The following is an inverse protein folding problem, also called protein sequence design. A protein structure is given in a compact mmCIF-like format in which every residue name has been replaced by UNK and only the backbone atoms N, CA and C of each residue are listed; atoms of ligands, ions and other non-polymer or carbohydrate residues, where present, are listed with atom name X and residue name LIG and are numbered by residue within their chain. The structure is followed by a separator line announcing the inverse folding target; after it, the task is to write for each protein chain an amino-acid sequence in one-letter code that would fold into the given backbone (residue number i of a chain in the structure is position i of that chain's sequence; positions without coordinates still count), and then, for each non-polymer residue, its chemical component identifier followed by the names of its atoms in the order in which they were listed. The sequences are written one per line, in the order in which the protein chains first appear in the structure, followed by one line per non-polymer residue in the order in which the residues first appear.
data_IF_317220214037
#
_entry.id   IF_317220214037
#
_cell.length_a   1.000
_cell.length_b   1.000
_cell.length_c   1.000
_cell.angle_alpha   90.00
_cell.angle_beta   90.00
_cell.angle_gamma   90.00
#
_symmetry.space_group_name_H-M   'P 1'
#
loop_
_entity.id
_entity.type
_entity.pdbx_description
1 polymer ?
#
# COMPACT_ATOMS: atom_id res chain seq x y z
N UNK A 1 20.44 -34.48 17.66
CA UNK A 1 19.31 -34.59 18.84
C UNK A 1 17.50 -34.27 18.05
N UNK A 2 17.13 -34.85 16.63
CA UNK A 2 16.12 -34.08 16.12
C UNK A 2 14.84 -35.00 16.78
N UNK A 3 13.61 -33.97 16.94
CA UNK A 3 12.47 -34.24 17.41
C UNK A 3 11.50 -34.12 15.88
N UNK A 4 10.48 -34.34 15.87
CA UNK A 4 9.49 -34.40 14.32
C UNK A 4 8.50 -33.53 14.62
N UNK A 5 8.45 -33.23 13.47
CA UNK A 5 7.45 -31.89 13.18
C UNK A 5 6.10 -32.84 12.53
N UNK A 6 5.80 -33.63 13.03
CA UNK A 6 4.38 -34.47 12.86
C UNK A 6 3.72 -34.25 14.25
N UNK A 7 2.57 -33.22 13.69
CA UNK A 7 1.31 -33.08 14.78
C UNK A 7 1.54 -31.71 14.86
N UNK A 8 0.48 -31.08 13.50
CA UNK A 8 -0.12 -29.66 13.69
C UNK A 8 -1.59 -29.87 12.87
N UNK A 9 -2.47 -30.52 13.61
CA UNK A 9 -3.81 -30.53 13.22
C UNK A 9 -4.82 -29.27 12.80
N UNK A 10 -4.39 -28.87 11.26
CA UNK A 10 -5.08 -27.70 10.87
C UNK A 10 -6.46 -27.08 10.98
N UNK A 11 -7.52 -27.71 11.69
CA UNK A 11 -8.78 -27.53 11.34
C UNK A 11 -10.08 -27.40 12.60
N UNK A 12 -9.32 -27.05 14.01
CA UNK A 12 -10.42 -26.72 14.93
C UNK A 12 -10.10 -25.09 15.60
N UNK A 13 -9.67 -24.04 15.40
CA UNK A 13 -10.02 -23.58 16.02
C UNK A 13 -10.85 -22.28 15.69
N UNK A 14 -11.97 -22.87 15.22
CA UNK A 14 -13.66 -22.48 15.26
C UNK A 14 -14.45 -22.47 15.98
N UNK A 15 -14.22 -22.78 17.21
CA UNK A 15 -15.21 -22.39 18.69
C UNK A 15 -14.69 -22.21 19.73
N UNK A 16 -14.76 -20.94 20.00
CA UNK A 16 -14.82 -20.11 21.27
C UNK A 16 -14.55 -18.82 21.27
N UNK A 17 -15.46 -18.02 21.09
CA UNK A 17 -15.90 -16.79 21.28
C UNK A 17 -16.62 -16.61 22.69
N UNK A 18 -15.69 -15.67 23.66
CA UNK A 18 -16.69 -15.61 24.84
C UNK A 18 -17.57 -14.21 24.79
N UNK A 19 -18.82 -14.05 25.39
CA UNK A 19 -19.91 -13.53 25.45
C UNK A 19 -19.42 -11.89 25.30
N UNK A 20 -20.58 -11.49 24.95
CA UNK A 20 -20.98 -10.09 24.43
C UNK A 20 -21.21 -8.78 25.36
N UNK A 21 -20.22 -8.01 25.84
CA UNK A 21 -20.66 -6.83 26.37
C UNK A 21 -21.28 -5.66 25.81
N UNK A 22 -22.91 -5.37 26.33
CA UNK A 22 -23.40 -4.29 25.92
C UNK A 22 -22.77 -2.73 25.56
N UNK A 23 -22.90 -2.10 25.06
CA UNK A 23 -22.28 -0.74 24.85
C UNK A 23 -23.31 0.42 25.70
N UNK A 24 -22.35 1.52 26.41
CA UNK A 24 -23.10 2.54 26.93
C UNK A 24 -23.54 3.86 26.15
N UNK A 25 -24.61 4.28 26.43
CA UNK A 25 -25.12 5.31 25.96
C UNK A 25 -24.31 6.78 25.50
N UNK A 26 -23.31 6.74 25.86
CA UNK A 26 -22.34 8.08 25.67
C UNK A 26 -22.04 7.77 24.24
N UNK A 27 -22.12 6.29 24.07
CA UNK A 27 -21.26 6.19 22.72
C UNK A 27 -22.60 6.64 21.04
N UNK A 28 -23.32 6.51 20.97
CA UNK A 28 -24.62 6.96 20.23
C UNK A 28 -24.63 7.92 20.19
N UNK A 29 -24.16 9.27 20.77
CA UNK A 29 -24.50 10.83 20.64
C UNK A 29 -23.15 11.51 19.61
N UNK A 30 -21.68 10.67 19.17
CA UNK A 30 -20.98 10.83 18.62
C UNK A 30 -21.09 10.68 16.84
N UNK A 31 -21.93 9.61 16.97
CA UNK A 31 -21.95 9.07 15.32
C UNK A 31 -22.50 9.93 14.36
N UNK A 32 -23.08 11.04 14.85
CA UNK A 32 -24.01 12.03 13.83
C UNK A 32 -23.62 12.60 13.00
N UNK A 33 -22.13 12.87 12.57
CA UNK A 33 -21.59 13.91 11.52
C UNK A 33 -20.27 13.26 10.94
N UNK A 34 -20.20 11.65 10.80
CA UNK A 34 -18.67 10.97 9.81
C UNK A 34 -18.97 10.78 8.33
N UNK A 35 -18.40 11.08 7.33
CA UNK A 35 -18.69 10.57 6.39
C UNK A 35 -17.89 9.10 6.47
N UNK A 36 -18.82 8.24 5.60
CA UNK A 36 -18.07 7.17 5.23
C UNK A 36 -16.63 7.50 4.73
N UNK A 37 -15.55 5.53 4.98
CA UNK A 37 -14.56 5.78 4.11
C UNK A 37 -15.15 5.43 2.63
N UNK A 38 -15.38 5.10 2.25
CA UNK A 38 -16.11 4.76 0.63
C UNK A 38 -16.50 6.32 -0.21
N UNK A 39 -17.00 7.02 1.10
CA UNK A 39 -17.62 8.78 0.52
C UNK A 39 -16.20 9.20 0.35
N UNK A 40 -15.38 9.11 1.01
CA UNK A 40 -14.15 9.58 1.24
C UNK A 40 -13.30 9.28 -0.21
N UNK A 41 -13.57 8.15 -0.59
CA UNK A 41 -12.53 7.32 -1.61
C UNK A 41 -13.33 7.89 -2.85
N UNK A 42 -14.63 7.78 -3.12
CA UNK A 42 -15.14 7.89 -4.55
C UNK A 42 -15.46 9.53 -4.64
N UNK A 43 -14.95 10.58 -3.81
CA UNK A 43 -14.42 12.37 -3.40
C UNK A 43 -12.76 12.29 -4.79
N UNK A 44 -12.42 11.50 -4.64
CA UNK A 44 -11.04 11.20 -5.23
C UNK A 44 -11.19 11.34 -6.78
N UNK A 45 -10.52 12.54 -7.29
CA UNK A 45 -10.72 12.61 -8.76
C UNK A 45 -10.10 11.70 -9.71
N UNK A 46 -9.43 11.16 -9.77
CA UNK A 46 -9.11 10.20 -10.64
C UNK A 46 -8.73 8.58 -10.07
N UNK A 47 -9.16 7.66 -10.98
CA UNK A 47 -9.53 6.03 -10.30
C UNK A 47 -8.21 5.65 -9.99
N UNK A 48 -7.16 6.39 -10.53
CA UNK A 48 -5.96 5.71 -10.17
C UNK A 48 -5.46 5.78 -8.23
N UNK A 49 -5.93 6.97 -7.63
CA UNK A 49 -6.57 7.42 -6.53
C UNK A 49 -7.16 6.52 -5.88
N UNK A 50 -8.15 6.58 -6.24
CA UNK A 50 -9.24 5.46 -6.33
C UNK A 50 -8.53 4.19 -5.26
N UNK A 51 -8.20 3.46 -6.39
CA UNK A 51 -7.54 2.25 -6.34
C UNK A 51 -6.28 2.21 -5.37
N UNK A 52 -5.64 3.15 -5.49
CA UNK A 52 -3.92 3.47 -4.54
C UNK A 52 -4.88 3.39 -3.08
N UNK A 53 -5.23 4.62 -2.97
CA UNK A 53 -6.25 4.81 -1.45
C UNK A 53 -6.94 3.06 -1.35
N UNK A 54 -7.90 2.45 -1.93
CA UNK A 54 -8.41 1.53 -1.69
C UNK A 54 -7.00 0.15 -0.89
N UNK A 55 -6.09 0.05 -1.61
CA UNK A 55 -4.74 -0.84 -0.97
C UNK A 55 -3.89 -0.47 -0.46
N UNK A 56 -3.64 0.76 0.08
CA UNK A 56 -3.28 1.19 1.01
C UNK A 56 -4.15 1.00 2.53
N UNK A 57 -5.59 1.34 2.19
CA UNK A 57 -6.41 1.06 3.66
C UNK A 57 -6.66 -0.79 4.11
N UNK A 58 -6.84 -1.35 2.47
CA UNK A 58 -6.51 -3.03 2.94
C UNK A 58 -5.42 -2.98 3.56
N UNK A 59 -4.56 -3.02 3.32
CA UNK A 59 -3.14 -3.55 3.71
C UNK A 59 -3.12 -2.65 5.06
N UNK A 60 -3.64 -2.03 5.41
CA UNK A 60 -3.29 -1.22 7.14
C UNK A 60 -4.27 -2.04 7.34
N UNK A 61 -5.75 -2.39 7.15
CA UNK A 61 -6.84 -3.25 8.11
C UNK A 61 -5.89 -4.30 8.14
N UNK A 62 -5.14 -5.39 7.08
CA UNK A 62 -4.97 -6.41 7.36
C UNK A 62 -3.36 -6.40 8.36
N UNK A 63 -2.85 -5.26 8.02
CA UNK A 63 -1.62 -5.32 9.39
C UNK A 63 -2.66 -4.91 11.01
N UNK A 64 -3.32 -4.52 11.00
CA UNK A 64 -4.23 -4.05 12.34
C UNK A 64 -4.91 -5.69 12.79
N UNK A 65 -5.85 -6.08 11.73
CA UNK A 65 -6.46 -7.48 12.10
C UNK A 65 -5.23 -8.09 13.07
N UNK A 66 -3.97 -8.26 12.09
CA UNK A 66 -2.62 -9.09 12.22
C UNK A 66 -1.76 -8.65 13.71
N UNK A 67 -2.17 -7.69 13.72
CA UNK A 67 -1.74 -6.73 15.48
C UNK A 67 -2.90 -7.60 16.29
N UNK A 68 -4.00 -6.92 15.98
CA UNK A 68 -5.65 -7.71 17.09
C UNK A 68 -5.15 -9.22 17.91
N UNK A 69 -5.00 -9.81 17.06
CA UNK A 69 -4.69 -11.29 16.86
C UNK A 69 -3.43 -12.14 16.97
N UNK A 70 -1.94 -11.12 17.13
CA UNK A 70 -1.14 -11.25 17.76
C UNK A 70 -0.49 -12.14 16.81
N UNK A 71 -0.28 -12.02 15.52
CA UNK A 71 -0.12 -12.83 14.25
C UNK A 71 1.42 -11.89 14.13
N UNK A 72 2.50 -13.06 14.04
CA UNK A 72 3.30 -12.39 13.99
C UNK A 72 4.19 -12.17 12.57
N UNK A 73 3.08 -12.89 11.38
CA UNK A 73 3.79 -13.32 9.96
C UNK A 73 2.53 -12.94 9.00
N UNK A 74 3.05 -12.23 7.92
CA UNK A 74 1.83 -12.37 7.14
C UNK A 74 2.56 -12.56 5.20
N UNK A 75 2.26 -13.66 4.90
CA UNK A 75 2.33 -14.33 3.86
C UNK A 75 2.01 -13.55 2.38
N UNK A 76 2.44 -12.79 1.88
CA UNK A 76 1.57 -12.18 0.47
C UNK A 76 2.17 -13.40 -0.64
N UNK A 77 0.85 -13.06 -1.84
CA UNK A 77 0.95 -14.27 -2.73
C UNK A 77 1.40 -13.20 -4.09
N UNK A 78 2.76 -12.41 -3.99
CA UNK A 78 3.10 -11.86 -4.78
C UNK A 78 4.43 -12.27 -5.70
N UNK A 79 3.23 -12.25 -6.90
CA UNK A 79 4.93 -12.69 -7.97
C UNK A 79 5.68 -12.08 -8.45
N UNK A 80 6.81 -12.62 -9.36
CA UNK A 80 7.93 -11.49 -9.98
C UNK A 80 7.02 -11.05 -10.78
N UNK A 81 6.30 -11.39 -11.71
CA UNK A 81 5.07 -10.48 -12.50
C UNK A 81 4.71 -9.58 -11.25
N UNK A 82 3.88 -9.65 -10.44
CA UNK A 82 3.14 -9.03 -9.24
C UNK A 82 4.30 -7.73 -9.18
N UNK A 83 4.77 -7.95 -8.49
CA UNK A 83 6.36 -7.44 -7.51
C UNK A 83 6.65 -6.10 -8.97
N UNK A 84 7.42 -6.97 -10.14
CA UNK A 84 7.57 -5.74 -11.04
C UNK A 84 6.34 -5.06 -11.49
N UNK A 85 5.50 -5.47 -11.53
CA UNK A 85 3.99 -4.31 -11.98
C UNK A 85 4.11 -3.39 -10.81
N UNK A 86 3.93 -3.96 -9.05
CA UNK A 86 3.92 -2.74 -8.33
C UNK A 86 4.98 -1.81 -8.43
N UNK A 87 6.18 -2.40 -8.31
CA UNK A 87 7.72 -1.47 -8.74
C UNK A 87 7.33 -0.06 -9.17
N UNK A 88 6.89 -0.80 -10.84
CA UNK A 88 6.47 0.32 -11.88
C UNK A 88 5.30 1.47 -11.39
N UNK A 89 4.58 0.73 -10.93
CA UNK A 89 3.39 1.62 -10.30
C UNK A 89 3.26 2.10 -9.16
N UNK A 90 4.32 1.94 -8.21
CA UNK A 90 4.45 2.61 -6.69
C UNK A 90 5.42 3.71 -7.64
N UNK A 91 6.60 3.58 -8.41
CA UNK A 91 7.58 4.87 -8.73
C UNK A 91 6.45 5.99 -9.64
N UNK A 92 5.64 5.31 -10.36
CA UNK A 92 4.83 6.13 -11.15
C UNK A 92 4.03 7.17 -10.36
N UNK A 93 3.39 6.49 -9.07
CA UNK A 93 2.64 6.97 -7.89
C UNK A 93 3.48 7.85 -7.35
N UNK A 94 5.05 8.03 -7.29
CA UNK A 94 5.71 8.76 -6.33
C UNK A 94 5.73 7.78 -5.03
N UNK A 95 5.94 6.88 -4.93
CA UNK A 95 5.64 5.91 -3.32
C UNK A 95 7.21 5.08 -3.75
N UNK A 96 8.17 5.90 -4.83
CA UNK A 96 9.56 5.48 -4.80
C UNK A 96 10.38 4.98 -3.23
N UNK A 97 9.80 5.75 -2.74
CA UNK A 97 10.45 5.45 -1.22
C UNK A 97 10.11 4.40 -0.38
N UNK A 98 8.81 3.72 -0.43
CA UNK A 98 8.40 2.85 -0.07
C UNK A 98 8.82 1.30 -1.15
N UNK A 99 9.36 1.41 -1.56
CA UNK A 99 9.65 -0.26 -2.74
C UNK A 99 10.84 -1.10 -1.63
N UNK A 100 11.61 -0.52 -0.90
CA UNK A 100 12.14 -1.56 0.04
C UNK A 100 11.68 -1.91 1.09
N UNK A 101 10.47 -1.67 1.68
CA UNK A 101 9.56 -2.27 2.67
C UNK A 101 8.69 -3.56 1.28
N UNK A 102 7.77 -2.42 0.18
CA UNK A 102 6.86 -3.30 -0.42
C UNK A 102 7.19 -4.41 -1.42
N UNK A 103 8.57 -4.37 -2.06
CA UNK A 103 9.25 -5.45 -2.62
C UNK A 103 10.10 -6.12 -1.89
N UNK A 104 11.00 -6.16 -0.69
CA UNK A 104 11.49 -7.06 0.02
C UNK A 104 11.08 -8.67 0.06
N UNK A 105 11.97 -9.45 0.09
CA UNK A 105 11.44 -10.68 0.46
C UNK A 105 10.89 -11.27 1.54
N UNK A 106 11.64 -10.24 2.85
CA UNK A 106 11.37 -9.80 3.61
C UNK A 106 11.13 -8.90 4.64
N UNK A 107 10.56 -8.19 5.18
CA UNK A 107 10.24 -6.66 5.76
C UNK A 107 9.94 -6.99 7.39
N UNK A 108 10.12 -6.10 8.16
CA UNK A 108 9.36 -5.51 9.22
C UNK A 108 8.15 -4.44 8.97
N UNK A 109 7.15 -4.79 9.28
CA UNK A 109 6.30 -3.66 9.30
C UNK A 109 6.23 -2.74 10.55
N UNK A 110 5.70 -1.71 10.42
CA UNK A 110 5.73 -0.65 11.56
C UNK A 110 5.31 -1.18 12.83
N UNK A 111 4.56 -2.25 12.71
CA UNK A 111 3.58 -2.69 13.72
C UNK A 111 4.31 -3.95 14.16
N UNK A 112 5.41 -4.19 13.81
CA UNK A 112 6.58 -5.66 14.37
C UNK A 112 6.26 -6.86 13.65
N UNK A 113 5.32 -6.88 13.05
CA UNK A 113 5.15 -7.94 11.54
C UNK A 113 5.48 -8.32 10.51
N UNK A 114 6.17 -9.38 10.52
CA UNK A 114 6.82 -10.25 9.01
C UNK A 114 6.15 -10.04 8.52
N UNK A 115 6.15 -9.82 6.78
CA UNK A 115 5.66 -9.42 5.61
C UNK A 115 6.95 -10.22 5.10
N UNK A 116 6.63 -11.55 4.77
CA UNK A 116 6.94 -12.45 3.70
C UNK A 116 6.43 -12.80 1.97
N UNK A 117 7.20 -13.03 1.67
CA UNK A 117 6.50 -13.11 -0.39
C UNK A 117 7.34 -14.40 -0.84
N UNK A 118 6.58 -15.66 -0.34
CA UNK A 118 7.42 -17.01 -0.87
C UNK A 118 7.32 -17.22 -2.34
N UNK A 119 6.29 -16.34 -3.41
CA UNK A 119 6.36 -16.30 -4.54
C UNK A 119 7.23 -15.62 -5.29
N UNK A 120 7.88 -14.81 -4.99
CA UNK A 120 8.45 -13.77 -5.23
C UNK A 120 9.31 -13.88 -6.67
N UNK A 121 9.83 -15.42 -6.47
CA UNK A 121 10.85 -15.70 -7.65
C UNK A 121 9.85 -16.50 -8.70
N UNK A 122 9.11 -16.15 -8.68
CA UNK A 122 8.20 -17.12 -9.65
C UNK A 122 7.22 -16.46 -10.24
N UNK A 123 7.34 -16.43 -12.12
CA UNK A 123 6.45 -15.59 -12.71
C UNK A 123 5.24 -16.33 -12.34
N UNK A 124 4.24 -15.40 -13.42
CA UNK A 124 2.25 -15.61 -13.14
C UNK A 124 2.08 -16.31 -14.17
N UNK A 125 2.73 -16.87 -15.32
CA UNK A 125 2.77 -17.71 -15.93
C UNK A 125 2.96 -19.19 -15.14
N UNK A 126 4.36 -19.68 -14.83
CA UNK A 126 4.23 -20.68 -13.90
C UNK A 126 3.50 -20.59 -12.63
N UNK A 127 3.00 -19.90 -12.19
CA UNK A 127 2.22 -19.98 -11.00
C UNK A 127 0.92 -20.49 -11.68
N UNK A 128 0.25 -20.57 -12.73
CA UNK A 128 -0.98 -20.58 -13.54
C UNK A 128 -0.36 -22.14 -13.76
N UNK A 129 0.46 -22.52 -14.21
CA UNK A 129 0.81 -23.77 -14.66
C UNK A 129 0.95 -24.56 -13.32
N UNK A 130 1.51 -24.60 -12.30
CA UNK A 130 1.34 -25.36 -11.10
C UNK A 130 0.37 -25.32 -10.78
N UNK A 131 -0.90 -24.32 -10.45
CA UNK A 131 -1.94 -24.51 -10.11
C UNK A 131 -2.97 -25.59 -10.60
N UNK A 132 -2.93 -25.66 -12.00
CA UNK A 132 -3.07 -26.59 -12.77
C UNK A 132 -3.28 -28.17 -12.11
N UNK A 133 -1.65 -28.06 -12.54
CA UNK A 133 -1.11 -29.42 -12.16
C UNK A 133 -1.71 -29.74 -10.62
N UNK A 134 -1.35 -29.27 -9.66
CA UNK A 134 -2.04 -29.24 -8.39
C UNK A 134 -3.67 -29.29 -8.18
N UNK A 135 -4.27 -29.30 -9.17
CA UNK A 135 -5.99 -28.78 -9.37
C UNK A 135 -6.32 -27.90 -8.38
N UNK A 136 -5.77 -26.75 -8.03
CA UNK A 136 -5.97 -25.80 -7.50
C UNK A 136 -7.16 -24.89 -8.36
N UNK A 137 -7.95 -23.96 -7.64
CA UNK A 137 -9.42 -23.28 -7.96
C UNK A 137 -8.67 -21.83 -8.39
N UNK A 138 -7.80 -21.91 -9.62
CA UNK A 138 -6.94 -21.40 -9.83
C UNK A 138 -8.02 -20.24 -10.88
N UNK A 139 -8.53 -18.79 -10.07
CA UNK A 139 -9.44 -17.83 -10.78
C UNK A 139 -8.39 -17.58 -12.57
N UNK A 140 -8.31 -17.24 -13.90
CA UNK A 140 -7.73 -16.60 -14.31
C UNK A 140 -7.92 -14.95 -14.08
N UNK A 141 -6.70 -14.50 -15.01
CA UNK A 141 -5.95 -13.17 -14.32
C UNK A 141 -6.82 -12.09 -14.78
N UNK A 142 -7.60 -11.17 -13.78
CA UNK A 142 -8.47 -9.95 -14.87
C UNK A 142 -8.71 -9.85 -16.19
N UNK A 143 -9.78 -10.07 -16.54
CA UNK A 143 -9.51 -10.46 -18.56
C UNK A 143 -8.42 -9.17 -19.10
N UNK A 144 -7.06 -9.31 -19.48
CA UNK A 144 -6.35 -8.94 -20.04
C UNK A 144 -6.88 -7.91 -21.83
N UNK A 145 -8.28 -8.38 -21.86
CA UNK A 145 -8.67 -8.36 -23.25
C UNK A 145 -10.27 -7.42 -23.14
N UNK A 146 -10.48 -6.58 -22.24
CA UNK A 146 -12.14 -5.68 -22.45
C UNK A 146 -11.79 -4.49 -21.53
N UNK A 147 -11.28 -3.72 -21.70
CA UNK A 147 -11.33 -2.39 -21.00
C UNK A 147 -10.30 -1.60 -21.67
N UNK A 148 -10.89 -0.12 -21.53
CA UNK A 148 -9.40 0.43 -21.05
C UNK A 148 -8.74 0.65 -20.41
N UNK A 149 -6.98 0.26 -19.90
CA UNK A 149 -6.48 0.63 -18.51
C UNK A 149 -6.76 2.11 -17.98
N UNK A 150 -7.87 1.89 -17.23
CA UNK A 150 -8.12 3.42 -16.41
C UNK A 150 -7.51 4.36 -15.36
N UNK A 151 -6.69 2.91 -15.16
CA UNK A 151 -5.75 2.90 -13.93
C UNK A 151 -3.86 2.99 -13.79
N UNK A 152 -2.97 3.71 -13.29
CA UNK A 152 -1.84 2.73 -13.29
C UNK A 152 -1.56 1.57 -13.21
N UNK A 153 -2.40 1.06 -12.24
CA UNK A 153 -1.87 -0.51 -11.40
C UNK A 153 -2.57 -1.22 -12.52
N UNK A 154 -3.58 -0.99 -13.23
CA UNK A 154 -3.92 -1.69 -14.13
C UNK A 154 -3.12 -1.92 -15.58
N UNK A 155 -2.68 -0.77 -15.89
CA UNK A 155 -1.87 -0.03 -17.00
C UNK A 155 -0.58 -1.10 -16.62
N UNK A 156 0.06 -1.28 -15.65
CA UNK A 156 1.52 -1.32 -15.34
C UNK A 156 1.15 -2.71 -15.18
N UNK A 157 0.25 -4.23 -14.67
CA UNK A 157 -0.03 -5.52 -14.59
C UNK A 157 -0.05 -5.65 -16.11
N UNK A 158 -1.31 -5.18 -16.60
CA UNK A 158 -1.33 -5.79 -18.19
C UNK A 158 0.00 -5.56 -18.75
N UNK A 159 1.25 -4.46 -18.92
CA UNK A 159 2.11 -4.22 -19.07
C UNK A 159 3.31 -5.49 -18.82
N UNK A 160 3.74 -5.63 -17.59
CA UNK A 160 4.16 -6.75 -17.31
C UNK A 160 3.47 -8.48 -17.54
N UNK A 161 2.18 -8.58 -17.33
CA UNK A 161 1.43 -10.14 -18.05
C UNK A 161 2.36 -10.16 -19.70
N UNK A 162 2.01 -8.95 -20.46
CA UNK A 162 2.23 -9.39 -21.61
C UNK A 162 3.82 -9.35 -21.65
N UNK A 163 4.59 -8.44 -21.29
CA UNK A 163 5.82 -8.37 -21.31
C UNK A 163 7.03 -9.74 -20.98
N UNK A 164 5.86 -10.50 -19.98
CA UNK A 164 6.33 -12.07 -19.62
C UNK A 164 6.68 -12.82 -20.84
N UNK A 165 5.86 -13.29 -21.71
CA UNK A 165 5.61 -14.23 -22.73
C UNK A 165 6.95 -13.70 -23.61
N UNK A 166 7.01 -12.69 -24.01
CA UNK A 166 8.38 -12.64 -24.59
C UNK A 166 10.05 -12.26 -24.43
N UNK A 167 9.92 -11.52 -22.99
CA UNK A 167 11.01 -10.70 -21.88
C UNK A 167 10.57 -11.10 -20.81
N UNK A 168 11.11 -12.93 -20.18
CA UNK A 168 11.01 -12.98 -19.11
C UNK A 168 12.12 -12.67 -17.97
N UNK A 169 13.37 -12.24 -18.77
CA UNK A 169 14.41 -11.57 -17.79
C UNK A 169 14.59 -10.75 -17.52
N UNK A 170 13.41 -9.80 -18.39
CA UNK A 170 13.06 -8.27 -18.10
C UNK A 170 12.40 -7.99 -16.62
N UNK A 171 11.61 -8.93 -16.24
CA UNK A 171 10.94 -9.42 -15.11
C UNK A 171 11.37 -9.23 -14.22
N UNK A 172 12.36 -10.35 -14.18
CA UNK A 172 13.12 -11.16 -13.33
C UNK A 172 14.31 -9.94 -12.99
N UNK A 173 14.60 -9.35 -14.13
CA UNK A 173 15.75 -7.67 -13.49
C UNK A 173 14.92 -6.51 -13.00
N UNK A 174 13.79 -6.42 -13.22
CA UNK A 174 13.20 -5.09 -12.41
C UNK A 174 13.10 -6.16 -11.24
N UNK A 175 12.61 -7.04 -10.40
CA UNK A 175 12.79 -7.44 -9.29
C UNK A 175 14.02 -7.83 -8.52
N UNK A 176 15.10 -7.91 -9.45
CA UNK A 176 16.13 -8.03 -8.56
C UNK A 176 17.38 -6.64 -8.31
N UNK A 177 16.82 -5.77 -9.23
CA UNK A 177 16.94 -4.39 -9.39
C UNK A 177 16.32 -3.88 -7.99
N UNK A 178 14.68 -4.09 -7.90
CA UNK A 178 14.40 -3.04 -6.44
C UNK A 178 14.44 -3.92 -5.40
N UNK A 179 15.29 -5.12 -5.34
CA UNK A 179 16.03 -5.96 -3.93
C UNK A 179 16.80 -5.29 -3.19
N UNK A 180 17.93 -4.44 -4.11
CA UNK A 180 19.02 -3.83 -4.20
C UNK A 180 18.74 -2.94 -3.83
N UNK A 181 17.65 -2.10 -3.59
CA UNK A 181 16.80 -0.37 -2.55
C UNK A 181 17.07 -0.96 -1.51
N UNK A 182 17.84 0.07 -0.42
CA UNK A 182 17.89 -0.46 0.96
C UNK A 182 16.92 0.76 1.29
N UNK A 183 16.16 0.47 2.57
CA UNK A 183 15.42 1.38 3.46
C UNK A 183 16.67 2.84 3.78
N UNK A 184 15.81 4.13 3.00
CA UNK A 184 16.49 5.20 3.44
C UNK A 184 16.75 5.33 4.85
N UNK A 185 18.18 4.74 5.15
CA UNK A 185 19.32 5.03 6.45
C UNK A 185 18.63 6.45 6.84
N UNK A 186 18.72 6.05 8.71
CA UNK A 186 18.47 7.47 9.19
C UNK A 186 20.05 7.93 9.57
N UNK A 187 20.36 8.57 8.24
CA UNK A 187 21.88 9.20 8.79
C UNK A 187 21.36 10.56 8.85
N UNK A 188 21.30 11.04 9.65
CA UNK A 188 21.04 12.50 10.26
C UNK A 188 19.46 13.18 9.88
N UNK A 189 18.89 12.51 9.42
CA UNK A 189 17.18 13.17 9.05
C UNK A 189 15.86 12.14 10.15
N UNK A 190 15.23 13.27 10.73
CA UNK A 190 14.13 13.28 11.11
C UNK A 190 13.09 12.30 9.52
N UNK A 191 13.32 11.47 10.15
CA UNK A 191 11.86 10.45 9.65
C UNK A 191 10.87 10.78 10.25
N UNK A 192 9.17 10.67 9.31
CA UNK A 192 7.85 11.17 10.34
C UNK A 192 7.40 10.05 9.32
N UNK A 193 6.01 9.28 10.31
CA UNK A 193 5.36 8.48 9.55
C UNK A 193 3.68 9.34 9.03
N UNK A 194 3.67 8.62 7.53
CA UNK A 194 2.76 9.25 7.06
C UNK A 194 1.33 8.47 7.54
N UNK A 195 0.34 9.95 7.87
CA UNK A 195 -0.78 9.13 8.21
C UNK A 195 -1.82 9.12 7.54
N UNK A 196 -1.86 9.31 6.64
CA UNK A 196 -2.88 7.88 5.84
C UNK A 196 -2.02 6.58 5.65
N UNK A 197 -0.83 6.48 5.14
CA UNK A 197 -0.58 5.18 4.85
C UNK A 197 0.34 4.85 5.82
N UNK A 198 1.21 5.01 6.78
CA UNK A 198 1.67 4.80 7.72
C UNK A 198 3.18 4.32 7.67
N UNK A 199 3.63 4.73 6.39
CA UNK A 199 5.22 4.11 5.65
C UNK A 199 5.71 5.31 6.30
N UNK A 200 6.89 4.96 7.07
CA UNK A 200 8.02 6.26 7.42
C UNK A 200 8.47 6.75 5.97
N UNK A 201 8.74 8.18 6.22
CA UNK A 201 8.89 9.01 4.80
C UNK A 201 9.74 10.15 5.43
N UNK A 202 10.52 11.22 4.50
CA UNK A 202 11.38 12.28 4.83
C UNK A 202 10.38 13.61 4.35
N UNK A 203 10.27 14.39 5.36
CA UNK A 203 9.33 15.66 5.34
C UNK A 203 9.43 16.58 4.23
N UNK A 204 8.77 17.58 4.06
CA UNK A 204 8.64 18.18 2.79
C UNK A 204 8.32 17.77 1.26
N UNK A 205 7.26 17.27 1.74
CA UNK A 205 6.25 16.43 0.44
C UNK A 205 6.13 17.28 -0.41
N UNK A 206 5.41 18.70 0.43
CA UNK A 206 4.24 19.68 -0.27
C UNK A 206 5.20 20.93 -0.99
N UNK A 207 6.21 20.93 -0.20
CA UNK A 207 7.41 22.27 -0.34
C UNK A 207 8.21 21.41 -1.62
N UNK A 208 8.66 20.34 -1.79
CA UNK A 208 9.31 19.79 -2.64
C UNK A 208 8.16 20.15 -3.99
N UNK A 209 7.04 19.64 -3.93
CA UNK A 209 5.96 19.31 -5.16
C UNK A 209 5.92 21.16 -5.67
N UNK A 210 5.42 21.88 -4.87
CA UNK A 210 5.97 23.38 -5.28
C UNK A 210 7.15 23.72 -5.98
N UNK A 211 8.22 23.41 -5.87
CA UNK A 211 9.56 23.81 -5.84
C UNK A 211 9.73 23.25 -7.07
N UNK A 212 9.65 22.05 -7.05
CA UNK A 212 9.74 22.01 -8.76
C UNK A 212 8.81 21.72 -9.54
N UNK A 213 7.44 22.70 -9.38
CA UNK A 213 7.23 23.33 -10.47
C UNK A 213 7.60 24.52 -11.01
N UNK A 214 7.94 24.66 -12.53
CA UNK A 214 8.29 25.83 -13.10
C UNK A 214 6.85 26.91 -13.20
N UNK A 215 7.04 27.37 -12.44
CA UNK A 215 5.83 28.36 -12.67
C UNK A 215 5.80 29.99 -13.64
N UNK A 216 7.75 30.31 -13.77
CA UNK A 216 7.83 31.31 -14.00
C UNK A 216 8.72 30.99 -15.53
N UNK A 217 8.90 31.67 -16.39
CA UNK A 217 9.85 30.87 -17.64
C UNK A 217 11.15 31.04 -17.06
N UNK A 218 12.02 31.00 -17.70
CA UNK A 218 13.24 30.99 -17.25
C UNK A 218 13.76 31.83 -17.76
N UNK A 219 14.44 32.92 -17.17
CA UNK A 219 14.72 34.14 -17.68
C UNK A 219 15.98 33.88 -18.97
N UNK A 220 15.42 34.84 -19.93
CA UNK A 220 16.47 34.67 -21.11
C UNK A 220 18.19 35.34 -21.07
N UNK A 221 18.73 34.55 -20.43
CA UNK A 221 19.95 34.37 -19.94
C UNK A 221 21.23 34.34 -20.71
N UNK A 222 22.21 34.57 -21.41
CA UNK A 222 22.94 33.65 -22.31
C UNK A 222 23.76 32.55 -20.75
N UNK A 223 23.43 31.48 -21.39
CA UNK A 223 24.18 30.07 -20.77
C UNK A 223 25.60 30.30 -20.18
N UNK A 224 25.67 30.83 -18.82
CA UNK A 224 26.82 30.75 -18.38
C UNK A 224 26.60 29.65 -17.79
N UNK A 225 27.88 28.38 -17.87
CA UNK A 225 27.95 27.58 -17.28
C UNK A 225 28.09 27.34 -15.99
N UNK A 226 27.11 26.65 -15.41
CA UNK A 226 27.05 26.13 -13.58
C UNK A 226 26.27 25.21 -14.12
N UNK A 227 26.45 23.75 -13.76
CA UNK A 227 25.80 22.47 -13.53
C UNK A 227 25.49 23.00 -11.68
N UNK A 228 24.56 23.53 -11.44
CA UNK A 228 23.89 23.65 -10.12
C UNK A 228 23.81 22.46 -9.55
N UNK A 229 24.14 21.68 -9.20
CA UNK A 229 23.13 21.09 -8.07
C UNK A 229 22.38 21.28 -7.40
N UNK A 230 21.31 21.17 -7.97
CA UNK A 230 19.38 21.46 -7.32
C UNK A 230 19.65 20.17 -6.16
N UNK A 231 20.44 20.34 -5.04
CA UNK A 231 20.17 20.05 -3.85
C UNK A 231 19.03 20.49 -3.12
N UNK A 232 17.93 19.63 -2.91
CA UNK A 232 16.33 20.28 -2.37
C UNK A 232 16.94 20.58 -0.86
N UNK A 233 16.73 21.48 -0.84
CA UNK A 233 16.67 22.43 0.58
C UNK A 233 15.61 22.18 1.23
N UNK A 234 15.61 20.50 2.09
CA UNK A 234 14.35 19.80 2.77
C UNK A 234 14.28 20.42 3.91
N UNK A 235 12.67 20.99 3.99
CA UNK A 235 12.66 21.60 5.68
C UNK A 235 12.21 20.97 6.00
N UNK A 236 12.74 20.83 7.38
CA UNK A 236 12.44 20.42 9.21
C UNK A 236 11.14 20.50 9.51
N UNK A 237 10.00 19.86 9.40
CA UNK A 237 8.69 20.53 10.02
C UNK A 237 7.49 19.66 9.72
N UNK A 238 6.27 19.64 10.44
CA UNK A 238 5.59 19.21 10.94
C UNK A 238 4.49 18.41 9.55
N UNK A 239 5.05 18.27 8.42
CA UNK A 239 4.35 18.01 7.54
C UNK A 239 3.65 16.30 8.02
N UNK A 240 2.36 15.95 7.91
CA UNK A 240 2.14 14.50 8.10
C UNK A 240 1.91 13.46 7.28
N UNK A 241 1.58 13.91 5.63
CA UNK A 241 1.68 12.91 4.81
C UNK A 241 2.83 13.00 3.56
N UNK A 242 3.40 11.82 3.16
CA UNK A 242 3.77 11.36 2.20
C UNK A 242 3.73 11.99 1.02
N UNK A 243 4.98 11.97 0.32
CA UNK A 243 4.53 12.35 -1.41
C UNK A 243 3.89 11.89 -2.11
N UNK A 244 3.47 10.59 -2.06
CA UNK A 244 2.69 9.72 -2.78
C UNK A 244 0.36 9.90 -1.82
N UNK A 245 0.74 10.41 -0.66
CA UNK A 245 -0.45 10.09 -0.75
C UNK A 245 -0.64 11.98 -0.34
N UNK A 246 0.22 12.60 -0.95
CA UNK A 246 -0.19 13.97 -1.29
C UNK A 246 -0.19 14.06 -2.51
N UNK A 247 0.07 13.49 -3.35
CA UNK A 247 -0.09 13.35 -5.28
C UNK A 247 -1.93 12.58 -5.18
N UNK A 248 -1.90 11.71 -4.52
CA UNK A 248 -3.25 11.09 -4.36
C UNK A 248 -4.10 11.78 -3.83
N UNK A 249 -4.18 12.92 -3.01
CA UNK A 249 -4.91 13.43 -2.19
C UNK A 249 -5.70 15.27 -3.09
N UNK A 250 -4.04 15.15 -4.41
CA UNK A 250 -4.37 16.35 -5.23
C UNK A 250 -5.73 17.16 -5.94
N UNK A 251 -6.50 16.25 -5.86
CA UNK A 251 -8.28 15.83 -6.74
C UNK A 251 -9.00 16.22 -5.53
N UNK A 252 -8.96 15.73 -4.35
CA UNK A 252 -10.13 15.50 -3.44
C UNK A 252 -10.82 16.89 -3.28
N UNK A 253 -12.12 17.08 -2.43
CA UNK A 253 -12.46 18.50 -2.15
C UNK A 253 -11.45 19.21 -1.14
N UNK A 254 -11.57 20.55 -1.01
CA UNK A 254 -10.73 20.61 -0.41
C UNK A 254 -10.49 20.51 1.55
N UNK A 255 -11.82 20.62 2.12
CA UNK A 255 -12.42 20.48 3.10
C UNK A 255 -12.53 19.39 3.76
N UNK A 256 -11.90 17.62 3.23
CA UNK A 256 -12.21 16.48 3.61
C UNK A 256 -11.13 16.42 4.46
N UNK A 257 -11.35 15.87 5.66
CA UNK A 257 -10.53 15.07 6.74
C UNK A 257 -10.61 13.51 6.04
N UNK A 258 -9.10 13.04 6.08
CA UNK A 258 -8.85 12.07 5.61
C UNK A 258 -8.74 11.12 6.94
N UNK A 259 -9.14 9.82 7.22
CA UNK A 259 -8.56 8.97 8.07
C UNK A 259 -7.20 8.75 8.49
N UNK A 260 -7.09 9.34 9.66
CA UNK A 260 -5.54 9.40 10.11
C UNK A 260 -5.52 8.05 10.75
N UNK A 261 -4.18 7.61 10.69
CA UNK A 261 -3.69 6.23 11.91
C UNK A 261 -3.37 6.74 13.07
N UNK A 262 -3.41 7.65 13.35
CA UNK A 262 -3.54 8.36 14.76
C UNK A 262 -4.83 7.77 15.11
N UNK A 263 -6.02 8.18 14.51
CA UNK A 263 -7.21 8.17 15.32
C UNK A 263 -7.50 6.52 14.86
N UNK A 264 -7.01 5.50 14.44
CA UNK A 264 -7.37 3.64 14.57
C UNK A 264 -6.87 3.38 16.05
N UNK A 265 -5.18 3.95 16.00
CA UNK A 265 -4.97 3.61 17.27
C UNK A 265 -6.25 3.46 18.27
N UNK A 266 -6.29 4.35 18.92
CA UNK A 266 -7.10 5.02 20.08
C UNK A 266 -8.51 4.57 20.26
N UNK A 267 -9.30 4.38 18.50
CA UNK A 267 -10.20 3.91 18.39
C UNK A 267 -10.62 2.32 17.27
N UNK A 268 -10.73 1.23 18.47
CA UNK A 268 -10.21 0.13 17.39
C UNK A 268 -11.81 -0.01 16.35
N UNK A 269 -11.29 -0.48 15.48
CA UNK A 269 -13.12 -0.44 14.35
C UNK A 269 -13.85 -1.68 14.78
N UNK A 270 -14.70 -1.47 15.47
CA UNK A 270 -15.77 -2.53 16.07
C UNK A 270 -16.35 -2.56 14.95
N UNK A 271 -16.49 -3.81 14.69
CA UNK A 271 -17.27 -4.55 13.59
C UNK A 271 -18.62 -5.06 14.08
N UNK A 272 -19.82 -4.50 13.87
CA UNK A 272 -21.26 -4.19 13.81
C UNK A 272 -21.84 -5.37 12.63
N UNK A 273 -21.81 -6.72 13.10
CA UNK A 273 -22.25 -7.30 12.66
C UNK A 273 -22.39 -8.02 11.14
N UNK A 274 -23.03 -9.02 11.23
CA UNK A 274 -22.41 -10.47 10.63
C UNK A 274 -22.77 -10.56 8.66
N UNK A 275 -23.20 -9.46 8.24
CA UNK A 275 -24.20 -9.32 7.08
C UNK A 275 -22.34 -9.63 5.65
N UNK A 276 -21.98 -10.43 5.01
CA UNK A 276 -21.18 -10.38 4.48
C UNK A 276 -21.24 -9.44 3.35
N UNK A 277 -21.74 -8.89 2.79
CA UNK A 277 -21.71 -7.85 1.79
C UNK A 277 -21.66 -6.38 1.95
N UNK A 278 -21.34 -5.80 2.61
CA UNK A 278 -20.80 -4.92 3.47
C UNK A 278 -19.81 -3.97 4.14
N UNK A 279 -18.55 -4.78 4.15
CA UNK A 279 -17.33 -4.61 4.46
C UNK A 279 -16.61 -3.00 4.31
N UNK A 280 -17.42 -2.39 3.27
CA UNK A 280 -16.60 -0.81 3.30
C UNK A 280 -17.51 0.17 3.60
N UNK A 281 -18.62 -0.04 4.11
CA UNK A 281 -19.51 0.74 4.75
C UNK A 281 -19.95 0.56 6.23
N UNK A 282 -18.90 -0.42 6.42
CA UNK A 282 -19.03 -0.56 7.92
C UNK A 282 -18.36 0.19 8.90
N UNK A 283 -17.51 0.62 8.16
CA UNK A 283 -16.26 1.54 8.82
C UNK A 283 -16.45 2.86 9.03
N UNK A 284 -17.16 3.85 10.30
CA UNK A 284 -17.39 4.87 10.48
C UNK A 284 -16.53 5.24 11.16
N UNK A 285 -15.95 6.67 10.90
CA UNK A 285 -15.20 7.14 11.98
C UNK A 285 -15.24 7.82 13.15
N UNK A 286 -15.02 7.66 14.02
CA UNK A 286 -15.03 8.72 15.48
C UNK A 286 -14.60 9.85 15.20
#
# INVERSE_FOLDING_TARGET
MERPLDDIDFYDTASKIAPESQPSEEVEQFVQEGMSLRDCITSLSSRTSQEDMVALYREKLILETAREHDIQAILFGDSATALAAKTLSLTAKGRGYALPWETADHSLSHNGIWNIRPLKGLMYAELLIYGRLVELPVSSPMSTKEGKANSIDHLTQRYFLGLEEQFPSLVATVVRTTNKLVEPLPRDQALGDCSICGMSYRYGARKWLRDITVSEAAPVAEASSGLGRCSPEYVTGPETLCYGCVVALRGSKSDMKWPSISLIAEHPLQSRNNDKKTVLNEFELG
#
